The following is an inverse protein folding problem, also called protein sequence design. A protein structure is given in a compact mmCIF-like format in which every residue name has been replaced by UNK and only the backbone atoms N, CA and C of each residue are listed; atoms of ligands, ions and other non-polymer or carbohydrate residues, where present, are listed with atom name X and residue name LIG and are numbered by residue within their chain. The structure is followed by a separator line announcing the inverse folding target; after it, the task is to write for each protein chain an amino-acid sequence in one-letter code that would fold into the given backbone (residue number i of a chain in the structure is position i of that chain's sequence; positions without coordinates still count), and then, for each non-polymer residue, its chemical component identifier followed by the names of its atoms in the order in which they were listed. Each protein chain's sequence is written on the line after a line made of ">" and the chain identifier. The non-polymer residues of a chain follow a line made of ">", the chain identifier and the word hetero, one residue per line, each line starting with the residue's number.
data_IF_730982349404
#
_entry.id   IF_730982349404
#
_cell.length_a   1.000
_cell.length_b   1.000
_cell.length_c   1.000
_cell.angle_alpha   90.00
_cell.angle_beta   90.00
_cell.angle_gamma   90.00
#
_symmetry.space_group_name_H-M   'P 1'
#
loop_
_entity.id
_entity.type
_entity.pdbx_description
1 polymer ?
#
# COMPACT_ATOMS: atom_id res chain seq x y z
N UNK A 1 13.60 7.76 -6.78
CA UNK A 1 13.70 6.62 -7.54
C UNK A 1 12.53 5.57 -7.47
N UNK A 2 12.67 4.95 -8.75
CA UNK A 2 11.26 4.09 -8.70
C UNK A 2 11.98 2.85 -7.66
N UNK A 3 10.65 1.88 -7.02
CA UNK A 3 10.82 1.30 -6.28
C UNK A 3 10.61 1.27 -4.51
N UNK A 4 10.56 2.53 -4.41
CA UNK A 4 10.90 2.75 -3.47
C UNK A 4 9.26 3.60 -2.65
N UNK A 5 8.74 2.80 -1.99
CA UNK A 5 7.06 2.21 -1.60
C UNK A 5 6.77 2.39 -0.27
N UNK A 6 5.64 2.94 -0.09
CA UNK A 6 5.62 3.32 1.48
C UNK A 6 4.61 2.03 1.71
N UNK A 7 4.52 1.58 2.98
CA UNK A 7 3.31 0.10 3.31
C UNK A 7 2.67 1.17 4.55
N UNK A 8 1.35 0.31 4.23
CA UNK A 8 0.07 0.88 5.46
C UNK A 8 -1.09 -0.09 5.05
N UNK A 9 -1.78 0.13 6.30
CA UNK A 9 -2.99 -0.70 6.54
C UNK A 9 -4.35 0.16 6.08
N UNK A 10 -5.36 -0.34 5.94
CA UNK A 10 -6.43 0.33 5.71
C UNK A 10 -7.98 -0.78 6.53
N UNK A 11 -8.40 -0.63 7.08
CA UNK A 11 -9.49 -1.03 8.42
C UNK A 11 -10.98 -0.37 7.60
N UNK A 12 -11.46 -1.79 6.80
CA UNK A 12 -12.40 -1.76 6.27
C UNK A 12 -13.98 -1.71 7.34
N UNK A 13 -13.77 -2.32 8.60
CA UNK A 13 -14.56 -2.55 9.48
C UNK A 13 -14.35 -3.25 10.85
N UNK A 14 -14.81 -2.60 11.89
CA UNK A 14 -14.50 -2.95 13.36
C UNK A 14 -15.31 -4.27 13.18
N UNK A 15 -16.07 -4.61 12.88
CA UNK A 15 -16.49 -5.89 13.52
C UNK A 15 -15.84 -6.90 12.85
N UNK A 16 -14.95 -7.08 11.59
CA UNK A 16 -13.80 -8.06 11.37
C UNK A 16 -12.74 -7.61 11.14
N UNK A 17 -11.95 -8.72 11.18
CA UNK A 17 -10.17 -7.93 11.54
C UNK A 17 -9.51 -8.25 9.90
N UNK A 18 -10.48 -8.68 9.11
CA UNK A 18 -9.41 -8.79 7.91
C UNK A 18 -9.34 -6.57 7.57
N UNK A 19 -8.26 -6.43 6.72
CA UNK A 19 -8.10 -4.79 6.30
C UNK A 19 -7.44 -5.38 5.15
N UNK A 20 -6.94 -4.00 4.38
CA UNK A 20 -6.01 -3.63 3.39
C UNK A 20 -4.86 -3.57 3.67
N UNK A 21 -3.61 -4.45 2.89
CA UNK A 21 -2.22 -3.86 2.69
C UNK A 21 -2.07 -3.48 1.75
N UNK A 22 -1.56 -1.88 1.85
CA UNK A 22 -1.34 -1.14 0.85
C UNK A 22 0.58 -0.71 0.16
N UNK A 23 1.08 -1.08 -0.77
CA UNK A 23 2.25 -0.35 -0.88
C UNK A 23 2.08 0.93 -1.94
N UNK A 24 2.59 1.90 -2.11
CA UNK A 24 2.45 2.66 -2.93
C UNK A 24 3.79 3.54 -2.87
N UNK A 25 4.44 3.18 -4.29
CA UNK A 25 5.45 3.65 -5.47
C UNK A 25 5.75 5.56 -5.02
N UNK A 26 6.81 5.80 -4.62
CA UNK A 26 7.22 7.23 -3.92
C UNK A 26 6.54 8.39 -5.38
N UNK A 27 7.40 7.90 -6.50
CA UNK A 27 7.60 8.39 -7.51
C UNK A 27 6.43 8.15 -8.87
N UNK A 28 6.26 6.72 -8.77
CA UNK A 28 4.90 6.61 -9.63
C UNK A 28 3.30 6.34 -9.22
N UNK A 29 3.44 5.97 -7.77
CA UNK A 29 2.39 6.58 -7.18
C UNK A 29 1.22 4.91 -7.52
N UNK A 30 2.44 4.17 -7.95
CA UNK A 30 1.41 2.99 -8.30
C UNK A 30 1.21 2.31 -7.28
N UNK A 31 0.27 1.79 -6.85
CA UNK A 31 -0.35 0.98 -5.91
C UNK A 31 -0.72 -0.72 -5.97
N UNK A 32 -0.28 -1.16 -5.13
CA UNK A 32 -0.29 -2.61 -4.62
C UNK A 32 -1.24 -2.95 -3.42
N UNK A 33 -2.54 -3.45 -3.67
CA UNK A 33 -3.36 -3.52 -2.60
C UNK A 33 -3.85 -5.21 -2.53
N UNK A 34 -3.98 -5.26 -1.37
CA UNK A 34 -3.76 -6.98 -0.94
C UNK A 34 -4.87 -7.10 0.48
N UNK A 35 -6.06 -8.10 0.15
CA UNK A 35 -6.61 -8.48 1.51
C UNK A 35 -5.70 -9.38 2.36
N UNK A 36 -5.68 -8.97 4.03
CA UNK A 36 -5.31 -9.57 4.13
C UNK A 36 -6.15 -10.06 5.52
N UNK A 37 -6.27 -10.87 6.52
CA UNK A 37 -7.29 -11.57 7.18
C UNK A 37 -7.07 -10.62 8.67
N UNK A 38 -5.83 -10.16 9.09
CA UNK A 38 -5.84 -9.35 10.28
C UNK A 38 -5.13 -8.14 10.12
N UNK A 39 -4.53 -7.33 10.71
CA UNK A 39 -3.66 -6.11 11.09
C UNK A 39 -2.50 -6.59 11.99
N UNK A 40 -2.00 -7.83 11.53
CA UNK A 40 -0.65 -8.32 12.65
C UNK A 40 0.54 -8.73 11.84
N UNK A 41 1.88 -8.64 12.27
CA UNK A 41 2.45 -8.70 11.66
C UNK A 41 2.85 -10.33 10.48
N UNK A 42 2.31 -11.01 11.41
CA UNK A 42 2.48 -12.46 10.41
C UNK A 42 1.87 -12.20 9.03
N UNK A 43 0.61 -11.97 8.99
CA UNK A 43 -0.55 -11.32 8.19
C UNK A 43 0.07 -10.53 6.96
N UNK A 44 0.71 -9.06 7.51
CA UNK A 44 1.56 -8.41 6.77
C UNK A 44 2.72 -9.06 5.69
N UNK A 45 3.23 -9.51 6.92
CA UNK A 45 5.03 -10.77 6.02
C UNK A 45 4.41 -11.57 5.36
N UNK A 46 3.27 -12.11 5.28
CA UNK A 46 2.99 -13.23 4.35
C UNK A 46 2.63 -12.81 2.83
N UNK A 47 1.54 -11.69 2.75
CA UNK A 47 1.18 -10.77 2.11
C UNK A 47 2.49 -10.33 1.35
N UNK A 48 3.54 -9.74 2.07
CA UNK A 48 4.61 -8.88 1.43
C UNK A 48 5.27 -9.71 0.42
N UNK A 49 5.52 -11.35 1.25
CA UNK A 49 6.37 -12.24 0.47
C UNK A 49 5.60 -12.46 -0.95
N UNK A 50 4.46 -12.63 -0.62
CA UNK A 50 3.62 -12.84 -1.98
C UNK A 50 4.04 -11.66 -3.11
N UNK A 51 4.02 -10.63 -2.90
CA UNK A 51 4.00 -9.31 -3.47
C UNK A 51 5.61 -9.07 -4.26
N UNK A 52 6.33 -9.48 -3.04
CA UNK A 52 7.96 -9.78 -3.75
C UNK A 52 8.08 -10.61 -4.73
N UNK A 53 7.24 -11.60 -4.95
CA UNK A 53 7.69 -12.18 -5.82
C UNK A 53 7.10 -12.16 -7.31
N UNK A 54 6.44 -11.07 -7.17
CA UNK A 54 6.19 -10.42 -8.62
C UNK A 54 6.57 -9.13 -9.11
N UNK A 55 7.17 -8.51 -7.95
CA UNK A 55 7.43 -6.98 -7.47
C UNK A 55 8.41 -6.68 -7.18
N UNK A 56 9.39 -5.77 -8.12
CA UNK A 56 10.88 -5.13 -7.29
C UNK A 56 10.67 -4.34 -6.26
N UNK A 57 10.92 -4.28 -5.00
CA UNK A 57 10.80 -3.07 -4.04
C UNK A 57 12.69 -3.12 -3.62
N UNK A 58 12.64 -1.61 -4.16
CA UNK A 58 13.81 -1.33 -3.39
C UNK A 58 14.01 -0.72 -2.02
N UNK A 59 13.07 -0.41 -1.39
CA UNK A 59 12.57 0.66 0.02
C UNK A 59 11.28 0.54 0.37
N UNK A 60 11.31 -0.01 1.58
CA UNK A 60 9.93 0.25 2.12
C UNK A 60 10.10 1.41 3.26
N UNK A 61 9.05 2.27 3.81
CA UNK A 61 8.83 3.00 4.32
C UNK A 61 7.48 2.98 5.17
N UNK A 62 7.55 2.21 6.61
CA UNK A 62 6.26 2.27 7.44
C UNK A 62 6.47 2.95 8.65
N UNK A 63 5.26 3.19 9.31
CA UNK A 63 4.81 3.55 10.83
C UNK A 63 5.31 2.56 11.91
N UNK A 64 5.13 2.81 12.94
CA UNK A 64 5.89 2.24 13.94
C UNK A 64 4.72 1.14 14.50
N UNK A 65 3.73 1.58 13.50
CA UNK A 65 2.81 -0.31 14.37
C UNK A 65 3.13 -1.17 14.49
N UNK A 66 2.91 -1.72 15.39
CA UNK A 66 3.25 -3.41 15.44
C UNK A 66 3.17 -3.93 14.42
N UNK A 67 1.98 -4.16 13.43
CA UNK A 67 1.72 -4.48 12.54
C UNK A 67 3.21 -4.45 11.34
N UNK A 68 4.13 -3.77 11.14
CA UNK A 68 5.08 -3.54 10.76
C UNK A 68 6.42 -3.61 11.77
N UNK A 69 6.51 -4.36 12.56
CA UNK A 69 7.49 -4.22 13.32
C UNK A 69 8.16 -5.85 13.19
N UNK A 70 7.95 -6.47 12.48
CA UNK A 70 8.94 -7.64 11.76
C UNK A 70 9.24 -7.77 10.39
N UNK A 71 9.14 -6.30 9.70
CA UNK A 71 9.46 -6.76 8.03
C UNK A 71 10.32 -6.97 8.02
N UNK A 72 11.64 -6.66 9.04
CA UNK A 72 12.72 -7.78 8.62
C UNK A 72 13.10 -9.18 8.55
N UNK A 73 12.03 -9.66 8.93
CA UNK A 73 11.98 -11.42 8.66
C UNK A 73 11.78 -11.70 7.44
N UNK A 74 11.07 -10.96 6.50
CA UNK A 74 10.94 -11.35 4.71
C UNK A 74 11.02 -9.94 3.76
N UNK A 75 12.02 -8.87 4.41
CA UNK A 75 12.59 -7.80 3.47
C UNK A 75 14.16 -7.20 4.21
N UNK A 76 14.86 -6.90 3.48
CA UNK A 76 16.54 -6.66 4.08
C UNK A 76 16.55 -5.28 4.53
N UNK A 77 16.75 -5.62 5.97
CA UNK A 77 16.67 -4.22 7.14
C UNK A 77 17.34 -2.83 6.68
N UNK A 78 18.40 -3.17 5.91
CA UNK A 78 19.01 -2.10 5.50
C UNK A 78 18.08 -1.14 4.28
N UNK A 79 16.90 -1.56 4.21
CA UNK A 79 16.06 -0.95 2.99
C UNK A 79 14.85 -0.91 3.76
N UNK A 80 14.80 -0.90 4.85
CA UNK A 80 13.66 -0.36 6.05
C UNK A 80 13.52 0.89 6.51
N UNK A 81 12.60 1.24 6.29
CA UNK A 81 12.60 2.68 6.90
C UNK A 81 11.16 2.81 7.60
N UNK A 82 11.59 3.75 8.50
CA UNK A 82 10.53 3.56 10.08
C UNK A 82 10.35 5.00 10.12
N UNK A 83 9.00 6.10 9.64
CA UNK A 83 8.68 7.38 9.58
C UNK A 83 8.83 7.97 11.09
N UNK A 84 9.26 9.06 11.58
CA UNK A 84 9.28 9.84 13.11
C UNK A 84 7.83 9.84 13.03
N UNK A 85 7.66 9.64 14.21
CA UNK A 85 5.99 10.31 14.99
C UNK A 85 6.23 11.62 14.69
N UNK A 86 5.11 12.40 14.08
CA UNK A 86 4.18 13.56 13.49
C UNK A 86 5.13 13.79 12.74
N UNK A 87 5.84 13.38 11.39
CA UNK A 87 6.11 13.76 10.51
C UNK A 87 5.70 13.10 9.38
N UNK A 88 4.26 13.27 9.43
CA UNK A 88 2.94 13.41 8.50
C UNK A 88 3.51 13.20 6.74
N UNK A 89 4.65 14.44 6.61
CA UNK A 89 5.32 14.54 5.48
C UNK A 89 6.26 13.73 4.65
N UNK A 90 6.35 12.87 5.40
CA UNK A 90 7.42 11.29 5.24
C UNK A 90 6.23 11.00 4.25
N UNK A 91 5.14 10.25 4.44
CA UNK A 91 3.96 9.71 4.51
C UNK A 91 2.43 10.21 3.38
N UNK A 92 2.99 11.63 2.88
CA UNK A 92 1.79 12.23 2.18
C UNK A 92 0.83 11.42 0.79
N UNK A 93 2.09 10.78 0.50
CA UNK A 93 1.45 10.08 -0.59
C UNK A 93 0.19 8.75 -0.73
N UNK A 94 0.23 8.37 1.20
CA UNK A 94 -0.75 7.41 1.37
C UNK A 94 -2.19 7.89 1.60
N UNK A 95 -2.31 8.95 2.16
CA UNK A 95 -3.58 9.48 2.73
C UNK A 95 -4.51 9.46 1.06
N UNK A 96 -3.49 10.30 -0.05
CA UNK A 96 -4.23 10.55 -0.77
C UNK A 96 -4.99 9.06 -1.77
N UNK A 97 -4.04 8.05 -1.89
CA UNK A 97 -4.38 6.49 -2.14
C UNK A 97 -5.67 6.71 -1.39
N UNK A 98 -5.65 6.61 -0.33
CA UNK A 98 -6.40 5.98 0.77
C UNK A 98 -7.75 6.57 0.65
N UNK A 99 -7.60 7.68 -0.19
CA UNK A 99 -9.02 8.28 -0.40
C UNK A 99 -9.91 7.39 -1.50
N UNK A 100 -8.70 7.13 -2.45
CA UNK A 100 -9.07 6.81 -3.35
C UNK A 100 -9.99 5.68 -3.49
N UNK A 101 -9.32 4.85 -2.42
CA UNK A 101 -9.87 3.39 -2.43
C UNK A 101 -10.98 3.45 -1.29
N UNK A 102 -11.60 4.31 -0.68
CA UNK A 102 -12.54 4.70 0.34
C UNK A 102 -13.70 5.07 -0.75
N UNK A 103 -13.52 5.51 -1.80
CA UNK A 103 -14.64 6.07 -3.12
C UNK A 103 -15.34 4.63 -3.16
N UNK A 104 -14.36 3.53 -3.58
CA UNK A 104 -14.57 2.18 -3.73
C UNK A 104 -15.68 1.46 -2.44
N UNK A 105 -14.83 1.53 -1.25
CA UNK A 105 -14.74 0.63 0.01
C UNK A 105 -14.78 2.12 1.15
N UNK A 106 -16.33 2.05 1.31
CA UNK A 106 -16.69 3.22 2.25
C UNK A 106 -16.24 2.39 3.81
N UNK A 107 -15.94 3.34 4.60
CA UNK A 107 -15.39 3.08 5.98
C UNK A 107 -16.87 1.95 6.71
N UNK A 108 -17.22 1.33 7.03
CA UNK A 108 -17.90 0.13 7.49
C UNK A 108 -18.48 -0.68 6.15
N UNK A 109 -17.73 -0.89 5.21
CA UNK A 109 -18.17 -1.91 4.40
C UNK A 109 -18.28 -3.16 5.03
N UNK A 110 -19.00 -3.91 4.56
CA UNK A 110 -19.00 -5.42 5.68
C UNK A 110 -18.67 -6.49 4.68
N UNK A 111 -18.62 -6.14 3.90
CA UNK A 111 -17.76 -7.29 2.76
C UNK A 111 -17.12 -7.07 1.51
N UNK A 112 -16.23 -7.53 1.73
CA UNK A 112 -14.86 -7.07 0.71
C UNK A 112 -14.13 -8.35 0.11
N UNK A 113 -14.12 -8.25 -1.24
CA UNK A 113 -13.08 -9.72 -1.71
C UNK A 113 -12.33 -9.16 -2.52
N UNK A 114 -11.27 -10.46 -2.92
CA UNK A 114 -10.04 -10.46 -3.60
C UNK A 114 -10.42 -9.61 -4.86
N UNK A 115 -11.52 -10.17 -5.06
CA UNK A 115 -11.75 -9.40 -6.59
C UNK A 115 -12.07 -8.12 -6.81
N UNK A 116 -12.82 -7.84 -5.40
CA UNK A 116 -13.33 -6.55 -5.38
C UNK A 116 -11.86 -5.47 -5.39
N UNK A 117 -10.83 -6.02 -4.89
CA UNK A 117 -9.50 -5.24 -4.59
C UNK A 117 -8.60 -5.38 -5.38
N UNK A 118 -8.40 -6.51 -6.36
CA UNK A 118 -8.14 -6.57 -7.67
C UNK A 118 -8.34 -5.59 -8.90
N UNK A 119 -9.61 -4.76 -8.52
CA UNK A 119 -10.64 -4.22 -9.80
C UNK A 119 -9.96 -2.71 -8.56
N UNK A 120 -10.16 -2.55 -7.44
CA UNK A 120 -9.83 -0.62 -7.14
C UNK A 120 -8.12 -0.95 -7.44
N UNK A 121 -7.29 -2.07 -7.05
CA UNK A 121 -5.82 -1.54 -7.92
C UNK A 121 -5.75 -1.24 -9.15
N UNK A 122 -6.45 -1.91 -9.93
CA UNK A 122 -6.26 -1.36 -11.05
C UNK A 122 -6.95 -0.37 -11.42
N UNK A 123 -8.04 -0.17 -10.92
CA UNK A 123 -8.74 1.34 -11.33
C UNK A 123 -7.74 2.51 -10.69
N UNK A 124 -7.06 2.60 -9.62
CA UNK A 124 -5.84 3.18 -9.33
C UNK A 124 -5.11 3.70 -9.90
N UNK A 125 -4.69 2.06 -10.45
CA UNK A 125 -3.00 2.06 -11.24
C UNK A 125 -3.57 2.68 -12.60
N UNK A 126 -5.22 2.75 -13.38
CA UNK A 126 -4.73 3.40 -14.69
C UNK A 126 -5.90 5.16 -14.15
N UNK A 127 -6.11 5.62 -13.15
CA UNK A 127 -6.10 6.75 -12.63
C UNK A 127 -5.13 8.34 -12.98
N UNK A 128 -5.78 9.23 -13.70
CA UNK A 128 -4.56 10.02 -14.34
C UNK A 128 -4.16 10.65 -13.07
N UNK A 129 -3.04 11.36 -12.83
CA UNK A 129 -2.75 11.79 -11.52
C UNK A 129 -2.08 13.48 -12.14
N UNK A 130 -2.93 14.48 -11.23
CA UNK A 130 -1.87 15.76 -11.79
C UNK A 130 -0.62 15.99 -11.50
N UNK A 131 -0.21 15.28 -9.94
CA UNK A 131 1.45 15.00 -10.11
C UNK A 131 2.64 14.35 -11.16
N UNK A 132 1.78 13.61 -12.01
CA UNK A 132 2.20 12.83 -13.01
C UNK A 132 1.75 13.44 -14.58
N UNK A 133 1.50 14.64 -14.41
CA UNK A 133 1.03 15.70 -15.62
C UNK A 133 0.11 14.82 -15.74
N UNK A 134 -0.97 14.28 -15.20
CA UNK A 134 -2.27 13.41 -15.87
C UNK A 134 -1.99 12.54 -16.22
N UNK A 135 -0.83 11.71 -16.28
CA UNK A 135 -0.85 10.68 -16.64
C UNK A 135 -1.28 9.69 -15.57
N UNK A 136 -1.70 8.15 -15.72
CA UNK A 136 -2.20 7.36 -14.67
C UNK A 136 -0.40 6.97 -13.91
N UNK A 137 -0.64 6.19 -13.14
CA UNK A 137 0.94 5.35 -12.32
C UNK A 137 1.05 4.26 -13.51
N UNK A 138 0.27 4.08 -13.95
CA UNK A 138 0.95 2.68 -14.82
C UNK A 138 1.12 3.25 -16.08
N UNK A 139 0.72 4.31 -16.98
CA UNK A 139 1.45 4.80 -17.58
C UNK A 139 2.58 5.84 -17.66
N UNK A 140 2.70 5.80 -16.18
CA UNK A 140 4.28 6.68 -15.72
C UNK A 140 5.26 5.51 -15.49
N UNK A 141 5.09 4.65 -15.45
CA UNK A 141 5.98 3.29 -15.02
C UNK A 141 6.51 2.46 -16.60
N UNK A 142 5.45 2.56 -17.87
CA UNK A 142 5.50 2.49 -19.00
C UNK A 142 6.56 3.30 -19.69
N UNK A 143 6.49 4.20 -19.17
CA UNK A 143 7.82 5.62 -19.69
C UNK A 143 8.61 6.02 -19.39
N UNK A 144 8.49 4.91 -17.83
CA UNK A 144 10.34 5.55 -17.56
C UNK A 144 11.54 4.82 -17.52
#
# INVERSE_FOLDING_TARGET
>A
NLGDYEIDTVIQTRAKNECLLTLTDRKSRFQIIRLIPDKSATSVNQALKGILQNYHINSITADNGTEFSRLADVFDPECIYYAHPYASWERGTNENHNRLIRRWLPKGTKKTTIRMVAFIENWINNYPKKCLNYLSPRQFLLNA
#
